data_IF_279457970113
#
_entry.id   IF_279457970113
#
_cell.length_a   1.000
_cell.length_b   1.000
_cell.length_c   1.000
_cell.angle_alpha   90.00
_cell.angle_beta   90.00
_cell.angle_gamma   90.00
#
_symmetry.space_group_name_H-M   'P 1'
#
loop_
_entity.id
_entity.type
_entity.pdbx_description
1 polymer ?
#
# COMPACT_ATOMS: atom_id res chain seq x y z
N UNK A 1 27.76 -12.54 -36.87
CA UNK A 1 28.00 -12.45 -35.57
C UNK A 1 27.61 -11.53 -34.72
N UNK A 2 27.89 -10.36 -35.28
CA UNK A 2 28.04 -8.56 -34.18
C UNK A 2 26.78 -8.54 -34.15
N UNK A 3 25.31 -8.83 -35.02
CA UNK A 3 23.96 -8.89 -35.33
C UNK A 3 23.20 -9.52 -34.19
N UNK A 4 23.68 -10.97 -33.84
CA UNK A 4 23.21 -11.62 -33.49
C UNK A 4 23.42 -11.01 -31.81
N UNK A 5 24.92 -10.87 -31.25
CA UNK A 5 25.08 -10.32 -30.05
C UNK A 5 24.14 -8.91 -30.06
N UNK A 6 24.12 -8.17 -30.49
CA UNK A 6 22.96 -7.35 -30.32
C UNK A 6 21.34 -7.85 -30.09
N UNK A 7 20.53 -8.48 -30.35
CA UNK A 7 19.48 -8.97 -30.01
C UNK A 7 19.58 -9.38 -28.74
N UNK A 8 20.32 -10.10 -28.72
CA UNK A 8 20.33 -10.65 -27.08
C UNK A 8 20.63 -9.62 -26.42
N UNK A 9 21.11 -8.50 -26.44
CA UNK A 9 21.35 -7.54 -25.79
C UNK A 9 20.17 -6.48 -25.44
N UNK A 10 19.15 -6.75 -26.25
CA UNK A 10 17.66 -5.91 -26.51
C UNK A 10 16.76 -6.82 -25.98
N UNK A 11 16.67 -7.88 -25.88
CA UNK A 11 15.68 -9.25 -25.05
C UNK A 11 16.13 -8.76 -23.44
N UNK A 12 17.24 -8.47 -23.18
CA UNK A 12 17.80 -8.29 -21.47
C UNK A 12 17.33 -6.90 -21.26
N UNK A 13 17.35 -5.79 -22.07
CA UNK A 13 16.85 -4.87 -21.68
C UNK A 13 15.20 -4.68 -21.54
N UNK A 14 14.78 -5.52 -21.98
CA UNK A 14 12.91 -5.60 -22.32
C UNK A 14 12.35 -6.23 -21.35
N UNK A 15 12.64 -6.76 -20.41
CA UNK A 15 12.45 -7.33 -19.02
C UNK A 15 12.60 -6.73 -17.88
N UNK A 16 12.00 -5.49 -17.70
CA UNK A 16 12.17 -4.68 -16.46
C UNK A 16 10.87 -5.60 -15.51
N UNK A 17 11.18 -6.19 -14.77
CA UNK A 17 11.03 -6.54 -13.46
C UNK A 17 10.14 -5.60 -12.61
N UNK A 18 9.27 -5.72 -11.67
CA UNK A 18 8.37 -4.74 -11.25
C UNK A 18 9.26 -4.76 -9.81
N UNK A 19 10.07 -3.44 -9.09
CA UNK A 19 11.07 -3.74 -8.15
C UNK A 19 9.62 -4.13 -6.84
N UNK A 20 9.88 -4.75 -5.82
CA UNK A 20 9.70 -5.54 -4.44
C UNK A 20 9.32 -3.89 -3.43
N UNK A 21 8.41 -3.87 -3.12
CA UNK A 21 8.00 -2.63 -1.91
C UNK A 21 8.54 -3.51 -0.66
N UNK A 22 8.56 -4.54 -0.58
CA UNK A 22 8.50 -5.10 1.07
C UNK A 22 9.80 -4.15 1.45
N UNK A 23 9.58 -4.26 3.14
CA UNK A 23 10.29 -3.25 3.95
C UNK A 23 10.28 -1.99 3.83
N UNK A 24 9.48 -1.26 2.97
CA UNK A 24 8.97 0.11 2.61
C UNK A 24 7.98 0.13 3.71
N UNK A 25 7.89 1.71 3.97
CA UNK A 25 6.86 2.53 4.75
C UNK A 25 6.12 3.41 4.28
N UNK A 26 5.12 3.84 4.35
CA UNK A 26 4.25 5.15 3.84
C UNK A 26 3.91 5.37 5.56
N UNK A 27 3.60 6.96 5.85
CA UNK A 27 2.71 7.86 6.15
C UNK A 27 1.96 8.23 5.70
N UNK A 28 0.93 8.51 6.18
CA UNK A 28 -0.40 9.30 5.04
C UNK A 28 -1.45 9.90 6.21
N UNK A 29 -2.24 10.47 5.70
CA UNK A 29 -3.41 11.08 6.15
C UNK A 29 -3.17 12.16 7.31
N UNK A 30 -2.06 12.57 7.52
CA UNK A 30 -1.26 13.89 8.29
C UNK A 30 -0.91 12.90 9.89
N UNK A 31 -0.22 12.46 9.52
CA UNK A 31 0.43 11.15 10.64
C UNK A 31 -0.46 10.30 11.21
N UNK A 32 -1.38 9.75 10.46
CA UNK A 32 -2.97 9.33 11.62
C UNK A 32 -2.82 8.13 10.72
N UNK A 33 -1.92 7.49 10.02
CA UNK A 33 -1.80 6.07 9.10
C UNK A 33 -0.97 6.10 8.66
N UNK A 34 -0.34 4.86 8.49
CA UNK A 34 1.08 4.02 8.26
C UNK A 34 0.75 2.89 7.71
N UNK A 35 1.52 2.37 6.72
CA UNK A 35 1.38 1.08 5.89
C UNK A 35 2.97 0.92 5.74
N UNK A 36 3.18 0.04 6.61
CA UNK A 36 4.52 -1.21 6.19
C UNK A 36 3.99 -2.33 5.92
N UNK A 37 5.01 -2.47 4.58
CA UNK A 37 5.21 -3.60 3.44
C UNK A 37 5.69 -4.39 4.25
N UNK A 38 5.38 -5.72 5.03
CA UNK A 38 6.07 -6.56 5.66
C UNK A 38 6.61 -7.69 4.80
N UNK A 39 5.62 -7.96 3.98
CA UNK A 39 6.03 -9.23 2.74
C UNK A 39 5.95 -8.61 1.65
N UNK A 40 6.23 -9.57 0.29
CA UNK A 40 5.61 -9.72 -1.06
C UNK A 40 4.49 -9.07 -1.60
N UNK A 41 3.15 -9.83 -0.48
CA UNK A 41 1.74 -9.81 -0.51
C UNK A 41 0.97 -9.42 0.63
N UNK A 42 1.79 -9.20 1.87
CA UNK A 42 1.28 -8.58 3.07
C UNK A 42 1.65 -7.45 3.29
N UNK A 43 0.86 -6.08 4.22
CA UNK A 43 0.62 -5.17 4.60
C UNK A 43 -0.08 -4.98 5.68
N UNK A 44 1.20 -4.39 6.89
CA UNK A 44 0.53 -4.09 8.21
C UNK A 44 0.10 -2.60 7.86
N UNK A 45 -1.08 -1.96 8.14
CA UNK A 45 -2.08 -0.93 8.37
C UNK A 45 -2.39 -0.58 9.51
N UNK A 46 -1.38 0.65 10.06
CA UNK A 46 -1.94 1.15 11.21
C UNK A 46 -2.82 2.51 11.02
N UNK A 47 -3.32 2.49 11.98
CA UNK A 47 -4.10 3.93 12.57
C UNK A 47 -4.34 4.15 13.81
N UNK A 48 -4.65 5.81 13.88
CA UNK A 48 -4.66 5.89 15.13
C UNK A 48 -6.86 5.80 15.61
N UNK A 49 -6.64 5.17 16.92
CA UNK A 49 -8.20 5.06 17.16
C UNK A 49 -8.04 6.62 18.21
N UNK A 50 -9.05 7.99 18.03
CA UNK A 50 -8.82 8.56 19.17
C UNK A 50 -10.04 8.63 20.24
N UNK A 51 -10.83 7.71 19.82
CA UNK A 51 -11.62 7.37 20.85
C UNK A 51 -10.73 6.31 22.34
N UNK A 52 -10.21 5.67 21.52
CA UNK A 52 -9.51 4.24 22.81
C UNK A 52 -7.87 5.06 23.06
N UNK A 53 -7.64 6.29 22.80
CA UNK A 53 -6.34 6.47 22.86
C UNK A 53 -5.08 5.54 22.13
N UNK A 54 -5.37 4.82 21.37
CA UNK A 54 -4.36 3.79 20.72
C UNK A 54 -4.71 3.74 19.21
N UNK A 55 -3.18 3.04 18.87
CA UNK A 55 -3.26 2.92 17.15
C UNK A 55 -3.45 0.90 17.64
N UNK A 56 -4.22 1.10 16.32
CA UNK A 56 -4.78 -0.32 15.98
C UNK A 56 -4.35 -0.66 14.81
N UNK A 57 -3.57 -2.11 14.23
CA UNK A 57 -3.23 -2.68 13.57
C UNK A 57 -3.97 -3.14 13.12
N UNK A 58 -3.99 -3.99 11.60
CA UNK A 58 -4.50 -5.12 11.04
C UNK A 58 -4.00 -5.36 9.47
N UNK A 59 -3.80 -6.67 9.35
CA UNK A 59 -2.66 -7.10 8.35
C UNK A 59 -3.82 -7.52 6.91
N UNK A 60 -3.57 -6.53 5.93
CA UNK A 60 -3.84 -6.53 4.69
C UNK A 60 -3.03 -7.63 3.36
N UNK A 61 -3.43 -8.42 2.87
CA UNK A 61 -2.71 -8.67 1.70
C UNK A 61 -2.94 -7.48 0.57
N UNK A 62 -1.86 -7.13 -0.45
CA UNK A 62 -1.88 -6.32 -1.32
C UNK A 62 -1.04 -6.79 -2.72
N UNK A 63 -1.17 -6.18 -3.62
CA UNK A 63 -1.08 -6.28 -5.09
C UNK A 63 -0.16 -5.22 -5.40
N UNK A 64 1.09 -5.93 -6.20
CA UNK A 64 1.52 -4.89 -6.36
C UNK A 64 1.41 -4.75 -8.22
N UNK A 65 1.45 -3.36 -8.72
CA UNK A 65 1.62 -3.19 -10.05
C UNK A 65 2.66 -2.45 -10.70
N UNK A 66 2.61 -2.03 -11.54
CA UNK A 66 3.34 -0.94 -12.42
C UNK A 66 3.30 0.82 -11.80
N UNK A 67 1.32 0.45 -11.50
CA UNK A 67 1.34 2.03 -11.13
C UNK A 67 0.67 1.89 -10.17
N UNK A 68 0.45 1.03 -9.29
CA UNK A 68 -0.57 1.24 -8.03
C UNK A 68 -0.11 -0.34 -7.13
N UNK A 69 -0.29 0.41 -6.01
CA UNK A 69 -0.24 -0.78 -4.78
C UNK A 69 -2.03 -0.72 -4.78
N UNK A 70 -2.63 -2.28 -5.21
CA UNK A 70 -4.28 -2.56 -4.35
C UNK A 70 -4.21 -3.24 -2.86
N UNK A 71 -4.88 -2.79 -2.12
CA UNK A 71 -5.02 -2.98 -0.97
C UNK A 71 -6.34 -3.53 -1.05
N UNK A 72 -6.27 -5.08 -0.47
CA UNK A 72 -7.12 -6.11 -0.36
C UNK A 72 -7.78 -5.92 0.93
N UNK A 73 -8.97 -6.65 1.00
CA UNK A 73 -9.98 -7.03 2.48
C UNK A 73 -8.85 -8.02 3.57
N UNK A 74 -9.07 -7.24 4.55
CA UNK A 74 -8.45 -7.79 5.99
C UNK A 74 -8.53 -9.49 5.13
N UNK A 75 -7.52 -10.34 5.44
CA UNK A 75 -7.57 -11.85 5.79
C UNK A 75 -8.32 -12.44 6.85
N UNK A 76 -9.36 -12.40 6.93
CA UNK A 76 -9.93 -13.19 8.12
C UNK A 76 -10.35 -14.79 7.51
N UNK A 77 -10.39 -15.10 8.71
CA UNK A 77 -10.03 -17.01 8.01
C UNK A 77 -11.07 -17.59 7.52
N UNK A 78 -12.53 -17.12 7.51
CA UNK A 78 -13.64 -17.34 7.20
C UNK A 78 -14.70 -16.24 6.08
N UNK A 79 -13.84 -15.31 5.63
CA UNK A 79 -14.25 -14.42 4.83
C UNK A 79 -14.10 -15.35 3.30
N UNK A 80 -15.46 -15.15 2.38
CA UNK A 80 -15.37 -15.67 1.15
C UNK A 80 -14.76 -14.64 0.03
N UNK A 81 -14.68 -13.44 0.73
CA UNK A 81 -14.04 -12.25 -0.45
C UNK A 81 -12.67 -11.88 0.51
N UNK A 82 -12.18 -12.91 0.17
CA UNK A 82 -10.33 -12.36 0.55
C UNK A 82 -9.39 -11.12 -0.62
N UNK A 83 -10.12 -11.55 -1.45
CA UNK A 83 -9.30 -11.05 -2.90
C UNK A 83 -9.85 -9.24 -2.83
N UNK A 84 -11.12 -9.04 -2.13
CA UNK A 84 -11.84 -7.92 -2.33
C UNK A 84 -10.94 -6.69 -2.47
N UNK A 85 -10.15 -6.20 -3.17
CA UNK A 85 -9.76 -4.66 -3.31
C UNK A 85 -10.79 -3.46 -2.43
N UNK A 86 -10.05 -2.56 -1.13
CA UNK A 86 -10.54 -1.81 -0.80
C UNK A 86 -10.32 -0.38 -1.08
N UNK A 87 -9.03 -0.23 -1.85
CA UNK A 87 -8.40 0.87 -2.17
C UNK A 87 -6.98 0.64 -2.90
N UNK A 88 -6.36 1.45 -3.67
CA UNK A 88 -5.10 1.73 -3.99
C UNK A 88 -4.53 2.39 -4.01
N UNK A 89 -3.13 2.57 -3.61
CA UNK A 89 -2.18 3.49 -3.86
C UNK A 89 -1.24 4.32 -4.96
N UNK A 90 -1.70 5.12 -5.35
CA UNK A 90 -0.84 5.19 -7.03
C UNK A 90 0.70 5.73 -6.51
N UNK A 91 1.52 4.79 -7.26
CA UNK A 91 2.79 4.90 -6.97
C UNK A 91 3.53 5.95 -7.47
N UNK A 92 3.04 6.86 -8.48
CA UNK A 92 3.39 8.35 -9.13
C UNK A 92 3.17 9.14 -7.66
N UNK A 93 2.04 9.05 -7.20
CA UNK A 93 2.27 10.49 -6.42
C UNK A 93 1.92 10.22 -4.56
N UNK A 94 1.78 8.78 -4.64
CA UNK A 94 1.41 8.26 -3.34
C UNK A 94 0.10 8.71 -2.77
N UNK A 95 -1.31 8.49 -4.26
CA UNK A 95 -2.25 9.18 -3.29
C UNK A 95 -3.29 7.78 -2.91
N UNK A 96 -3.96 7.82 -1.91
CA UNK A 96 -4.79 7.32 -1.52
C UNK A 96 -6.40 7.06 -2.11
N UNK A 97 -6.59 6.11 -2.81
CA UNK A 97 -8.13 6.35 -3.36
C UNK A 97 -8.67 4.62 -2.77
N UNK A 98 -9.96 5.03 -2.10
CA UNK A 98 -10.98 4.33 -1.49
C UNK A 98 -11.59 3.70 -2.27
N UNK A 99 -12.11 2.17 -2.34
CA UNK A 99 -13.41 2.10 -2.93
C UNK A 99 -14.53 1.81 -2.29
N UNK A 100 -15.46 2.75 -2.80
CA UNK A 100 -16.96 2.32 -1.66
C UNK A 100 -18.07 1.70 -2.20
N UNK A 101 -19.30 1.68 -1.60
CA UNK A 101 -20.14 0.66 -2.53
C UNK A 101 -21.57 1.90 -1.67
N UNK A 102 -22.12 2.67 -2.69
CA UNK A 102 -23.51 3.76 -2.44
C UNK A 102 -23.81 3.82 -3.36
N UNK A 103 -25.45 3.71 -2.95
CA UNK A 103 -26.92 3.76 -3.76
C UNK A 103 -26.94 2.50 -5.01
N UNK A 104 -26.20 1.08 -4.77
CA UNK A 104 -25.93 0.63 -5.87
C UNK A 104 -24.91 0.12 -6.85
N UNK A 105 -24.14 1.65 -6.65
CA UNK A 105 -22.73 1.64 -7.28
C UNK A 105 -21.44 1.78 -6.64
N UNK A 106 -20.57 0.89 -7.44
CA UNK A 106 -19.18 1.50 -6.43
C UNK A 106 -18.62 2.72 -6.98
N UNK A 107 -18.46 3.68 -5.65
CA UNK A 107 -17.41 4.58 -6.65
C UNK A 107 -16.13 4.82 -6.00
N UNK A 108 -15.28 5.53 -5.95
CA UNK A 108 -13.59 5.98 -5.99
C UNK A 108 -13.74 7.46 -5.13
N UNK A 109 -13.05 7.38 -3.59
CA UNK A 109 -12.84 8.13 -3.39
C UNK A 109 -11.38 8.84 -3.23
N UNK A 110 -11.07 9.57 -2.98
CA UNK A 110 -9.44 10.29 -3.22
C UNK A 110 -9.91 10.30 -0.99
N UNK A 111 -8.48 9.58 -0.66
CA UNK A 111 -8.71 9.86 1.10
C UNK A 111 -7.86 10.79 1.60
N UNK A 112 -5.91 10.30 0.97
CA UNK A 112 -5.12 10.81 1.69
C UNK A 112 -3.97 11.19 0.93
N UNK A 113 -2.92 11.76 1.01
CA UNK A 113 -1.50 11.45 0.95
C UNK A 113 -1.06 11.36 1.36
N UNK A 114 -0.12 10.00 0.82
CA UNK A 114 1.25 9.20 1.78
C UNK A 114 3.12 10.19 1.12
N UNK A 115 3.35 9.46 2.62
CA UNK A 115 4.96 9.86 1.89
C UNK A 115 5.59 9.16 2.64
N UNK A 116 7.03 8.80 1.83
CA UNK A 116 7.65 7.84 2.61
C UNK A 116 8.53 7.79 3.55
N UNK A 117 8.14 6.80 4.88
CA UNK A 117 9.07 6.94 6.19
C UNK A 117 9.68 5.82 6.23
N UNK A 118 10.97 6.11 7.12
CA UNK A 118 11.20 5.03 7.69
C UNK A 118 10.87 4.18 8.81
N UNK A 119 10.92 3.08 9.02
CA UNK A 119 9.79 2.27 9.86
C UNK A 119 10.00 2.72 11.56
N UNK A 120 11.27 3.10 11.62
CA UNK A 120 11.26 3.52 12.79
C UNK A 120 10.48 4.86 13.21
N UNK A 121 10.57 5.64 12.24
CA UNK A 121 10.05 7.09 12.59
C UNK A 121 8.16 6.60 12.29
N UNK A 122 7.95 5.77 11.49
CA UNK A 122 6.32 5.51 11.31
C UNK A 122 5.63 5.41 12.57
N UNK A 123 6.43 4.37 13.50
CA UNK A 123 5.71 4.45 14.77
C UNK A 123 5.68 5.87 16.04
N UNK A 124 6.83 6.17 15.84
CA UNK A 124 7.11 7.68 16.56
C UNK A 124 6.55 8.97 15.95
N UNK A 125 5.77 9.15 14.85
CA UNK A 125 5.39 9.80 13.96
C UNK A 125 3.19 9.43 14.10
N UNK A 126 3.11 8.09 14.28
CA UNK A 126 2.09 8.47 15.18
C UNK A 126 1.68 8.40 15.98
N UNK A 127 2.63 7.65 17.61
CA UNK A 127 2.42 8.37 18.17
C UNK A 127 2.44 9.53 18.96
N UNK A 128 3.52 10.25 18.12
CA UNK A 128 3.54 11.69 18.40
C UNK A 128 2.27 12.62 17.85
N UNK A 129 1.32 12.39 17.33
CA UNK A 129 0.24 12.71 16.72
C UNK A 129 -0.95 12.31 17.59
N UNK A 130 -0.77 10.96 18.84
CA UNK A 130 -2.21 10.10 19.39
C UNK A 130 -1.44 11.15 20.60
N UNK A 131 -0.39 11.76 21.10
CA UNK A 131 -0.27 12.42 22.63
C UNK A 131 -0.86 14.34 22.14
N UNK A 132 -0.98 14.48 21.07
CA UNK A 132 -0.92 15.97 20.56
C UNK A 132 -2.48 16.21 20.94
#
# INVERSE_FOLDING_TARGET
MIRIFLFIFFIIISNKSIASIQGVALICDNDRRGYNFISKDKVEILSINFEKLNIVSSIHLYKLTENAIFIKQQAKEFSIKKDKTIGWIFRRNLDYVSLYYKDGDWSRKFLWSCEFSPLKELKTRLKNKLNK
#
